data_IF_602388657523
#
_entry.id   IF_602388657523
#
_cell.length_a   1.000
_cell.length_b   1.000
_cell.length_c   1.000
_cell.angle_alpha   90.00
_cell.angle_beta   90.00
_cell.angle_gamma   90.00
#
_symmetry.space_group_name_H-M   'P 1'
#
loop_
_entity.id
_entity.type
_entity.pdbx_description
1 polymer ?
#
# COMPACT_ATOMS: atom_id res chain seq x y z
N UNK A 1 18.88 -1.80 10.80
CA UNK A 1 19.47 -1.76 12.04
C UNK A 1 18.98 -3.46 12.02
N UNK A 2 18.16 -3.28 12.88
CA UNK A 2 17.40 -5.35 13.31
C UNK A 2 17.80 -5.92 12.13
N UNK A 3 17.71 -5.56 10.56
CA UNK A 3 17.59 -6.69 9.55
C UNK A 3 18.81 -7.15 9.16
N UNK A 4 19.93 -6.87 9.51
CA UNK A 4 21.48 -6.67 9.51
C UNK A 4 22.39 -7.34 10.39
N UNK A 5 22.01 -7.14 12.13
CA UNK A 5 22.45 -7.58 13.07
C UNK A 5 22.00 -9.00 13.16
N UNK A 6 20.84 -9.20 12.98
CA UNK A 6 19.93 -10.80 13.19
C UNK A 6 19.90 -11.35 12.79
N UNK A 7 20.90 -11.72 11.57
CA UNK A 7 20.50 -12.60 10.43
C UNK A 7 21.88 -13.82 10.83
N UNK A 8 21.73 -15.17 10.93
CA UNK A 8 22.28 -15.82 11.59
C UNK A 8 23.39 -16.63 10.47
N UNK A 9 22.75 -16.77 9.12
CA UNK A 9 22.95 -17.17 7.73
C UNK A 9 22.68 -16.46 6.87
N UNK A 10 23.56 -15.82 5.96
CA UNK A 10 23.30 -15.10 4.63
C UNK A 10 23.54 -16.08 3.72
N UNK A 11 22.55 -16.21 2.79
CA UNK A 11 22.94 -17.08 1.06
C UNK A 11 23.02 -16.08 0.22
N UNK A 12 24.65 -15.75 -0.32
CA UNK A 12 24.86 -15.35 -1.32
C UNK A 12 24.31 -15.70 -2.48
N UNK A 13 23.88 -16.81 -2.97
CA UNK A 13 23.39 -17.17 -4.03
C UNK A 13 22.17 -16.43 -4.05
N UNK A 14 20.98 -16.69 -3.57
CA UNK A 14 19.31 -15.49 -3.36
C UNK A 14 19.94 -14.46 -3.10
N UNK A 15 20.91 -13.93 -2.66
CA UNK A 15 20.99 -12.38 -2.64
C UNK A 15 21.44 -11.55 -4.37
N UNK A 16 22.06 -12.65 -4.84
CA UNK A 16 22.72 -12.92 -6.21
C UNK A 16 21.33 -12.80 -7.01
N UNK A 17 20.19 -13.72 -6.58
CA UNK A 17 19.24 -13.92 -6.89
C UNK A 17 18.28 -12.73 -7.19
N UNK A 18 18.32 -11.90 -5.86
CA UNK A 18 17.38 -10.89 -5.20
C UNK A 18 17.52 -9.61 -6.46
N UNK A 19 19.27 -9.20 -6.34
CA UNK A 19 19.78 -8.37 -7.04
C UNK A 19 19.55 -8.17 -8.43
N UNK A 20 19.62 -9.60 -9.34
CA UNK A 20 19.39 -9.81 -10.47
C UNK A 20 17.60 -9.33 -10.70
N UNK A 21 16.70 -9.90 -9.94
CA UNK A 21 15.19 -9.51 -10.08
C UNK A 21 15.19 -7.96 -9.70
N UNK A 22 15.86 -7.31 -9.06
CA UNK A 22 15.90 -5.87 -8.60
C UNK A 22 16.28 -4.92 -9.99
N UNK A 23 17.15 -5.63 -10.71
CA UNK A 23 17.85 -5.10 -11.67
C UNK A 23 16.66 -4.57 -12.81
N UNK A 24 16.12 -6.19 -13.29
CA UNK A 24 14.57 -6.39 -14.15
C UNK A 24 13.85 -5.20 -13.64
N UNK A 25 13.41 -4.98 -12.14
CA UNK A 25 12.34 -4.41 -12.06
C UNK A 25 12.92 -2.77 -12.64
N UNK A 26 13.65 -2.41 -12.17
CA UNK A 26 14.69 -1.05 -12.50
C UNK A 26 14.21 -0.96 -14.00
N UNK A 27 14.83 -2.24 -15.13
CA UNK A 27 14.73 -1.90 -16.40
C UNK A 27 13.24 -1.67 -16.76
N UNK A 28 12.27 -2.20 -16.58
CA UNK A 28 10.80 -2.16 -16.55
C UNK A 28 10.00 -0.54 -16.01
N UNK A 29 10.77 -0.25 -14.95
CA UNK A 29 10.41 1.25 -14.87
C UNK A 29 10.94 2.28 -15.73
N UNK A 30 12.16 1.81 -16.67
CA UNK A 30 12.68 2.57 -17.11
C UNK A 30 12.13 2.76 -18.75
N UNK A 31 11.40 1.36 -18.83
CA UNK A 31 10.96 1.00 -20.09
C UNK A 31 9.45 1.40 -20.21
N UNK A 32 9.13 2.21 -19.00
CA UNK A 32 7.56 2.52 -18.79
C UNK A 32 6.65 1.69 -18.77
N UNK A 33 6.92 0.16 -18.58
CA UNK A 33 5.93 -0.75 -17.68
C UNK A 33 5.05 -0.08 -16.78
N UNK A 34 3.82 -0.28 -16.69
CA UNK A 34 2.92 0.00 -15.66
C UNK A 34 2.04 -0.79 -14.97
N UNK A 35 2.14 -2.10 -15.64
CA UNK A 35 1.66 -3.00 -15.52
C UNK A 35 1.23 -3.46 -13.66
N UNK A 36 0.53 -3.23 -13.13
CA UNK A 36 0.06 -3.71 -11.79
C UNK A 36 0.85 -5.61 -11.42
N UNK A 37 0.72 -5.75 -12.38
CA UNK A 37 0.64 -7.57 -12.50
C UNK A 37 1.90 -7.94 -12.46
N UNK A 38 2.40 -7.09 -13.34
CA UNK A 38 4.01 -7.29 -13.84
C UNK A 38 4.77 -7.45 -12.37
N UNK A 39 4.48 -6.06 -11.72
CA UNK A 39 5.04 -5.82 -10.82
C UNK A 39 5.09 -6.42 -9.26
N UNK A 40 3.59 -6.95 -9.58
CA UNK A 40 3.34 -8.00 -8.06
C UNK A 40 3.83 -9.21 -8.45
N UNK A 41 4.21 -10.38 -9.71
CA UNK A 41 4.85 -11.03 -10.05
C UNK A 41 6.39 -10.99 -9.24
N UNK A 42 6.75 -9.89 -10.43
CA UNK A 42 8.40 -9.63 -9.74
C UNK A 42 8.49 -9.76 -8.36
N UNK A 43 7.84 -8.24 -7.72
CA UNK A 43 7.51 -8.56 -6.32
C UNK A 43 7.59 -9.60 -5.66
N UNK A 44 6.61 -10.70 -5.65
CA UNK A 44 6.29 -12.18 -4.90
C UNK A 44 7.65 -12.99 -5.04
N UNK A 45 8.61 -12.40 -6.67
CA UNK A 45 9.85 -13.23 -6.54
C UNK A 45 10.75 -12.69 -5.84
N UNK A 46 11.25 -11.49 -5.88
CA UNK A 46 11.94 -10.95 -5.03
C UNK A 46 11.81 -11.16 -3.68
N UNK A 47 10.38 -10.88 -2.78
CA UNK A 47 10.12 -11.62 -1.50
C UNK A 47 10.75 -12.87 -1.02
N UNK A 48 10.40 -13.96 -2.39
CA UNK A 48 10.86 -15.29 -1.95
C UNK A 48 12.55 -14.98 -1.87
N UNK A 49 13.02 -14.36 -2.75
CA UNK A 49 14.48 -14.86 -2.72
C UNK A 49 14.98 -13.59 -1.93
N UNK A 50 14.53 -12.98 -1.37
CA UNK A 50 15.18 -12.13 0.39
C UNK A 50 14.40 -13.33 1.25
N UNK A 51 13.56 -13.69 1.18
CA UNK A 51 13.01 -14.79 2.02
C UNK A 51 13.94 -15.89 3.01
N UNK A 52 14.79 -15.81 1.23
CA UNK A 52 16.06 -17.11 1.29
C UNK A 52 17.20 -16.91 1.40
N UNK A 53 17.38 -15.65 1.66
CA UNK A 53 18.55 -15.06 1.59
C UNK A 53 19.14 -14.51 3.22
N UNK A 54 18.19 -15.11 3.99
CA UNK A 54 18.23 -14.54 4.95
C UNK A 54 18.29 -12.94 5.65
N UNK A 55 17.91 -12.55 4.74
CA UNK A 55 17.92 -10.68 5.13
C UNK A 55 16.58 -10.43 5.31
N UNK A 56 16.19 -9.57 5.81
CA UNK A 56 14.37 -9.68 6.47
C UNK A 56 13.64 -9.33 4.98
N UNK A 57 12.70 -10.06 4.79
CA UNK A 57 11.78 -10.19 3.81
C UNK A 57 10.56 -8.59 3.89
N UNK A 58 10.82 -8.06 4.42
CA UNK A 58 10.16 -6.58 4.62
C UNK A 58 11.21 -5.82 3.38
N UNK A 59 12.39 -5.72 3.04
CA UNK A 59 13.32 -5.38 2.78
C UNK A 59 12.56 -5.08 1.18
N UNK A 60 12.58 -6.20 0.31
CA UNK A 60 12.20 -6.58 -0.68
C UNK A 60 10.78 -5.68 -1.04
N UNK A 61 9.69 -5.28 -0.36
CA UNK A 61 8.62 -4.57 -0.27
C UNK A 61 8.94 -3.19 -0.20
N UNK A 62 9.95 -2.64 0.13
CA UNK A 62 10.65 -1.57 0.25
C UNK A 62 11.16 -1.53 -1.18
N UNK A 63 12.44 -2.18 -1.46
CA UNK A 63 12.75 -1.74 -2.87
C UNK A 63 12.20 -1.92 -4.04
N UNK A 64 11.00 -2.78 -3.61
CA UNK A 64 9.98 -3.01 -5.00
C UNK A 64 9.21 -1.58 -4.90
N UNK A 65 8.54 -1.40 -3.93
CA UNK A 65 8.11 0.39 -3.82
C UNK A 65 9.02 1.59 -4.52
N UNK A 66 10.30 1.40 -4.56
CA UNK A 66 10.87 2.08 -4.79
C UNK A 66 11.56 2.44 -6.41
N UNK A 67 11.03 0.54 -7.27
CA UNK A 67 11.27 0.51 -8.60
C UNK A 67 9.73 0.39 -9.40
N UNK A 68 8.56 1.01 -8.85
CA UNK A 68 7.18 1.00 -8.96
C UNK A 68 7.30 2.34 -9.64
N UNK A 69 6.35 2.87 -10.67
CA UNK A 69 6.75 4.30 -11.52
C UNK A 69 5.51 5.12 -10.22
N UNK A 70 6.04 5.92 -10.11
CA UNK A 70 5.67 6.95 -9.07
C UNK A 70 4.96 8.50 -10.15
N UNK A 71 5.56 8.58 -11.50
CA UNK A 71 4.73 9.27 -12.26
C UNK A 71 3.88 9.36 -13.29
N UNK A 72 2.84 9.98 -13.02
CA UNK A 72 1.43 10.09 -13.94
C UNK A 72 2.09 10.37 -15.63
N UNK A 73 1.17 10.02 -16.56
CA UNK A 73 1.89 10.09 -17.89
C UNK A 73 0.81 11.23 -18.39
N UNK A 74 -0.31 12.08 -17.88
CA UNK A 74 -1.19 13.04 -17.99
C UNK A 74 -0.54 14.15 -17.64
N UNK A 75 -0.51 15.56 -18.17
CA UNK A 75 -0.63 16.59 -17.85
C UNK A 75 -1.24 17.02 -16.98
N UNK A 76 -1.33 17.42 -15.88
CA UNK A 76 -3.11 18.53 -15.07
C UNK A 76 -3.43 19.71 -16.01
N UNK A 77 -3.13 20.32 -16.80
CA UNK A 77 -3.57 20.92 -17.53
C UNK A 77 -4.79 20.03 -18.77
N UNK A 78 -3.88 19.27 -19.44
CA UNK A 78 -4.93 18.10 -20.62
C UNK A 78 -5.99 17.78 -20.05
N UNK A 79 -5.60 16.88 -18.74
CA UNK A 79 -6.90 16.20 -17.84
C UNK A 79 -8.11 16.88 -17.30
N UNK A 80 -7.74 18.54 -16.96
CA UNK A 80 -8.53 19.61 -16.51
C UNK A 80 -8.98 19.73 -17.88
N UNK A 81 -8.62 19.72 -19.18
CA UNK A 81 -9.76 20.04 -20.29
C UNK A 81 -10.41 19.18 -20.28
N UNK A 82 -9.63 18.23 -20.48
CA UNK A 82 -11.04 16.72 -21.26
C UNK A 82 -11.89 16.61 -20.15
N UNK A 83 -11.33 16.67 -18.87
CA UNK A 83 -12.70 16.60 -17.91
C UNK A 83 -13.62 17.35 -17.86
N UNK A 84 -13.33 18.89 -18.26
CA UNK A 84 -14.47 19.84 -18.70
C UNK A 84 -15.19 19.36 -19.98
N UNK A 85 -14.51 18.98 -20.80
CA UNK A 85 -15.53 18.89 -22.33
C UNK A 85 -16.12 17.34 -21.92
N UNK A 86 -16.09 16.76 -21.41
CA UNK A 86 -16.38 15.64 -20.70
C UNK A 86 -17.79 15.92 -20.28
N UNK A 87 -17.90 16.64 -18.93
CA UNK A 87 -18.55 17.49 -18.42
C UNK A 87 -19.58 17.94 -19.21
N UNK A 88 -19.45 18.41 -20.10
CA UNK A 88 -20.29 20.00 -20.89
C UNK A 88 -21.32 19.04 -21.59
N UNK A 89 -20.61 17.52 -22.42
CA UNK A 89 -21.21 17.00 -23.04
C UNK A 89 -22.51 16.36 -22.69
N UNK A 90 -21.81 15.66 -20.32
CA UNK A 90 -22.84 15.07 -19.82
C UNK A 90 -24.24 15.96 -19.34
N UNK A 91 -23.84 17.26 -19.33
CA UNK A 91 -24.87 18.42 -19.08
C UNK A 91 -25.99 18.14 -19.85
N UNK A 92 -25.11 18.10 -21.14
CA UNK A 92 -26.38 18.15 -22.50
C UNK A 92 -26.42 17.57 -23.14
N UNK A 93 -26.69 16.10 -22.78
CA UNK A 93 -27.08 14.42 -22.92
C UNK A 93 -28.44 13.94 -21.76
N UNK A 94 -29.34 14.62 -22.47
CA UNK A 94 -30.52 14.24 -22.23
C UNK A 94 -31.41 15.64 -21.46
N UNK A 95 -32.37 15.31 -21.19
CA UNK A 95 -33.11 15.90 -20.05
C UNK A 95 -32.95 15.93 -18.88
N UNK A 96 -32.70 16.52 -17.75
CA UNK A 96 -32.53 16.89 -16.62
C UNK A 96 -33.22 15.93 -15.56
N UNK A 97 -33.26 15.02 -15.41
CA UNK A 97 -34.08 14.08 -14.34
C UNK A 97 -34.07 12.78 -14.73
N UNK A 98 -33.62 12.41 -15.75
CA UNK A 98 -33.58 10.48 -16.26
C UNK A 98 -32.69 9.65 -15.88
N UNK A 99 -32.90 8.55 -15.56
CA UNK A 99 -32.50 7.78 -14.64
C UNK A 99 -31.33 7.23 -15.36
N UNK A 100 -29.96 7.50 -14.66
CA UNK A 100 -28.51 7.76 -15.23
C UNK A 100 -28.52 6.13 -15.57
N UNK A 101 -29.07 4.94 -15.32
CA UNK A 101 -29.07 3.61 -15.29
C UNK A 101 -29.65 3.40 -16.86
N UNK A 102 -30.33 3.87 -17.18
CA UNK A 102 -31.41 3.76 -18.15
C UNK A 102 -30.64 4.27 -19.63
N UNK A 103 -29.84 5.85 -19.35
CA UNK A 103 -29.32 6.59 -20.37
C UNK A 103 -27.81 6.28 -21.01
N UNK A 104 -27.87 5.40 -21.79
CA UNK A 104 -26.59 4.83 -22.39
C UNK A 104 -25.13 5.53 -22.83
N UNK A 105 -25.68 6.76 -23.15
CA UNK A 105 -25.03 8.25 -23.52
C UNK A 105 -24.41 8.60 -22.46
N UNK A 106 -25.30 8.38 -21.19
CA UNK A 106 -24.29 9.12 -20.32
C UNK A 106 -23.72 8.01 -19.27
N UNK A 107 -23.96 6.88 -19.06
CA UNK A 107 -23.21 5.82 -19.01
C UNK A 107 -21.91 5.84 -19.55
N UNK A 108 -21.77 5.92 -20.86
CA UNK A 108 -20.09 6.35 -21.76
C UNK A 108 -19.53 7.12 -21.14
N UNK A 109 -20.27 8.29 -21.17
CA UNK A 109 -19.29 8.88 -20.71
C UNK A 109 -18.71 9.32 -19.19
N UNK A 110 -19.76 8.50 -18.17
CA UNK A 110 -19.26 8.34 -17.06
C UNK A 110 -17.71 7.35 -16.80
N UNK A 111 -18.29 6.73 -17.49
CA UNK A 111 -17.14 5.66 -18.12
C UNK A 111 -15.58 6.09 -18.23
N UNK A 112 -15.88 7.46 -19.80
CA UNK A 112 -15.04 8.11 -20.12
C UNK A 112 -14.13 8.70 -19.08
N UNK A 113 -15.18 9.30 -17.84
CA UNK A 113 -14.46 10.39 -16.85
C UNK A 113 -13.77 9.27 -16.11
N UNK A 114 -14.22 8.28 -15.47
CA UNK A 114 -13.41 7.34 -14.89
C UNK A 114 -12.27 6.58 -15.03
N UNK A 115 -12.03 6.14 -16.63
CA UNK A 115 -10.60 6.12 -17.42
C UNK A 115 -9.89 6.98 -17.08
N UNK A 116 -10.23 8.15 -17.81
CA UNK A 116 -9.38 9.30 -17.59
C UNK A 116 -8.85 9.72 -16.00
N UNK A 117 -9.45 9.65 -15.08
CA UNK A 117 -9.84 9.39 -13.76
C UNK A 117 -7.74 8.15 -12.83
N UNK A 118 -8.36 7.03 -13.92
CA UNK A 118 -7.41 5.98 -13.31
C UNK A 118 -6.31 6.36 -14.21
N UNK A 119 -6.19 7.06 -15.20
CA UNK A 119 -4.87 7.81 -16.39
C UNK A 119 -3.86 8.52 -15.42
N UNK A 120 -4.45 9.28 -14.97
CA UNK A 120 -3.78 10.30 -13.99
C UNK A 120 -2.95 9.75 -12.99
N UNK A 121 -3.94 8.61 -12.05
CA UNK A 121 -2.99 7.78 -10.93
C UNK A 121 -1.87 7.53 -11.67
N UNK A 122 -1.12 7.22 -10.51
CA UNK A 122 0.32 6.60 -10.82
C UNK A 122 0.17 4.86 -10.49
N UNK A 123 1.07 4.17 -10.99
CA UNK A 123 0.75 2.77 -10.58
C UNK A 123 1.07 3.05 -9.57
N UNK A 124 1.79 3.80 -8.70
CA UNK A 124 2.22 3.30 -6.78
C UNK A 124 1.42 3.80 -6.37
N UNK A 125 0.52 4.94 -6.64
CA UNK A 125 -0.86 5.08 -6.05
C UNK A 125 -1.72 4.08 -5.83
N UNK A 126 -2.17 3.36 -7.17
CA UNK A 126 -2.96 2.64 -7.66
C UNK A 126 -2.57 1.16 -6.62
N UNK A 127 -1.38 0.95 -6.43
CA UNK A 127 -0.70 -0.23 -5.71
C UNK A 127 -1.48 -0.01 -4.43
N UNK A 128 -1.28 1.32 -3.99
CA UNK A 128 -1.23 1.73 -2.67
C UNK A 128 -2.72 1.89 -2.33
N UNK A 129 -3.51 1.97 -3.18
CA UNK A 129 -5.27 2.48 -2.61
C UNK A 129 -5.35 0.58 -2.67
N UNK A 130 -5.56 -0.17 -3.69
CA UNK A 130 -5.49 -1.21 -3.87
C UNK A 130 -5.44 -2.13 -2.96
N UNK A 131 -4.30 -1.97 -1.70
CA UNK A 131 -3.33 -2.96 -1.23
C UNK A 131 -4.23 -2.09 0.40
N UNK A 132 -4.02 -1.24 0.36
CA UNK A 132 -4.30 -0.54 1.77
C UNK A 132 -5.60 -1.16 2.51
N UNK A 133 -6.69 -1.49 1.78
CA UNK A 133 -7.60 -2.42 2.74
C UNK A 133 -7.19 -3.56 3.02
N UNK A 134 -6.70 -4.37 2.21
CA UNK A 134 -6.57 -5.91 2.61
C UNK A 134 -5.43 -5.40 4.04
N UNK A 135 -4.26 -4.52 3.90
CA UNK A 135 -2.83 -4.59 4.99
C UNK A 135 -3.85 -3.99 6.14
N UNK A 136 -4.80 -3.13 5.77
CA UNK A 136 -5.31 -2.59 7.36
C UNK A 136 -6.59 -3.06 8.14
N UNK A 137 -7.05 -4.24 6.90
CA UNK A 137 -8.30 -4.96 7.88
C UNK A 137 -8.00 -6.13 8.13
N UNK A 138 -7.19 -6.89 7.33
CA UNK A 138 -6.73 -8.17 7.42
C UNK A 138 -5.06 -9.05 7.88
N UNK A 139 -4.58 -7.91 6.95
CA UNK A 139 -2.97 -8.12 7.05
C UNK A 139 -2.57 -7.82 8.62
N UNK A 140 -2.67 -6.64 9.01
CA UNK A 140 -2.37 -6.22 10.34
C UNK A 140 -3.21 -6.89 11.55
N UNK A 141 -4.41 -7.57 11.23
CA UNK A 141 -5.15 -7.92 12.42
C UNK A 141 -4.21 -9.45 12.86
N UNK A 142 -4.14 -9.61 11.79
CA UNK A 142 -3.41 -11.65 11.54
C UNK A 142 -2.55 -11.83 11.77
N UNK A 143 -1.49 -10.31 11.74
CA UNK A 143 0.35 -10.36 11.98
C UNK A 143 0.01 -10.00 13.12
N UNK A 144 -0.77 -8.56 13.80
CA UNK A 144 -0.97 -8.79 15.53
C UNK A 144 -1.16 -9.86 15.97
N UNK A 145 -1.98 -10.49 15.93
CA UNK A 145 -2.60 -11.85 16.60
C UNK A 145 -1.03 -12.98 16.47
N UNK A 146 -0.58 -13.22 15.28
CA UNK A 146 0.34 -14.12 15.27
C UNK A 146 1.44 -13.80 15.88
N UNK A 147 2.33 -12.35 16.19
CA UNK A 147 3.05 -11.93 16.80
C UNK A 147 2.95 -11.86 18.48
N UNK A 148 1.52 -11.73 18.93
CA UNK A 148 1.27 -11.47 20.18
C UNK A 148 1.98 -12.56 21.17
N UNK A 149 2.08 -14.10 20.35
CA UNK A 149 2.71 -15.03 20.66
C UNK A 149 1.32 -15.78 21.72
N UNK A 150 0.12 -15.20 21.95
CA UNK A 150 -0.55 -15.83 22.77
C UNK A 150 -1.35 -16.98 22.44
N UNK A 151 -1.16 -18.08 23.15
CA UNK A 151 -1.70 -19.15 22.88
C UNK A 151 -2.91 -18.97 23.27
N UNK A 152 -4.53 -19.23 22.42
CA UNK A 152 -5.51 -18.88 23.06
C UNK A 152 -6.27 -19.94 23.50
N UNK A 153 -6.16 -20.96 25.26
CA UNK A 153 -6.37 -21.61 25.20
C UNK A 153 -6.53 -21.19 26.79
N UNK A 154 -6.70 -22.52 28.13
CA UNK A 154 -6.65 -22.22 28.98
C UNK A 154 -5.65 -21.49 29.88
N UNK A 155 -6.35 -21.14 30.33
CA UNK A 155 -5.34 -19.60 30.77
C UNK A 155 -5.21 -17.80 30.18
N UNK A 156 -6.02 -17.93 28.95
CA UNK A 156 -6.19 -16.45 28.09
C UNK A 156 -6.41 -15.56 29.43
N UNK A 157 -7.25 -15.94 30.07
CA UNK A 157 -8.02 -14.95 31.45
C UNK A 157 -7.34 -14.54 31.84
N UNK A 158 -6.18 -15.30 32.52
CA UNK A 158 -4.97 -15.02 33.88
C UNK A 158 -3.87 -14.09 33.31
N UNK A 159 -3.52 -14.46 32.20
CA UNK A 159 -2.81 -13.88 31.08
C UNK A 159 -3.20 -12.93 30.51
N UNK A 160 -4.27 -11.94 31.07
CA UNK A 160 -4.58 -10.78 30.81
C UNK A 160 -4.47 -9.97 32.02
N UNK A 161 -5.26 -10.87 32.76
CA UNK A 161 -5.23 -10.02 34.83
C UNK A 161 -3.67 -10.42 35.10
N UNK A 162 -3.06 -10.65 34.40
CA UNK A 162 -1.30 -10.32 35.12
C UNK A 162 -1.13 -8.72 35.07
N UNK A 163 -0.14 -8.20 36.30
CA UNK A 163 -0.05 -6.93 36.06
C UNK A 163 0.76 -6.51 35.08
N UNK A 164 2.10 -7.34 34.16
CA UNK A 164 2.56 -6.94 33.33
C UNK A 164 1.67 -6.98 32.25
N UNK A 165 0.67 -7.95 31.86
CA UNK A 165 -0.04 -7.83 30.55
C UNK A 165 -0.79 -5.98 31.18
N UNK A 166 -1.58 -5.75 31.75
CA UNK A 166 -2.20 -4.63 32.24
C UNK A 166 -1.48 -3.06 32.28
N UNK A 167 -0.23 -3.58 32.17
CA UNK A 167 0.90 -2.37 32.23
C UNK A 167 1.04 -2.16 30.62
N UNK A 168 1.14 -3.21 30.07
CA UNK A 168 1.64 -2.99 28.34
C UNK A 168 0.41 -2.56 27.90
N UNK A 169 -1.09 -2.50 28.51
CA UNK A 169 -2.05 -2.49 27.82
C UNK A 169 -2.60 -0.86 28.01
N UNK A 170 -2.61 -0.43 29.30
CA UNK A 170 -2.29 0.80 29.57
C UNK A 170 -1.07 1.60 29.16
N UNK A 171 0.30 1.77 28.93
CA UNK A 171 1.05 2.11 28.15
C UNK A 171 1.02 2.21 27.08
N UNK A 172 0.40 0.83 26.30
CA UNK A 172 0.27 1.51 24.86
C UNK A 172 -1.21 2.68 24.47
N UNK A 173 -1.92 1.93 25.48
CA UNK A 173 -2.96 3.00 25.43
C UNK A 173 -3.15 4.48 25.44
N UNK A 174 -2.76 4.65 26.94
CA UNK A 174 -2.62 5.87 27.73
C UNK A 174 -1.19 6.35 27.11
N UNK A 175 0.00 5.83 26.99
CA UNK A 175 1.35 6.28 27.19
C UNK A 175 1.24 6.65 25.47
N UNK A 176 0.94 5.85 24.54
CA UNK A 176 0.86 6.42 23.17
C UNK A 176 0.27 7.63 22.93
N UNK A 177 -0.86 7.52 23.30
CA UNK A 177 -1.75 8.70 23.13
C UNK A 177 -1.32 10.12 23.68
N UNK A 178 -0.91 10.27 25.06
CA UNK A 178 -0.50 11.15 25.46
C UNK A 178 1.09 11.56 24.75
N UNK A 179 1.67 10.64 24.99
CA UNK A 179 3.11 11.10 24.26
C UNK A 179 3.02 11.74 22.73
N UNK A 180 2.59 10.98 21.86
CA UNK A 180 2.01 11.82 20.64
C UNK A 180 1.71 13.17 20.86
N UNK A 181 0.40 13.18 21.39
CA UNK A 181 -0.68 14.67 21.30
C UNK A 181 0.38 15.12 22.29
N UNK A 182 1.04 15.36 23.29
CA UNK A 182 2.19 16.09 23.88
C UNK A 182 2.86 16.58 23.49
N UNK A 183 3.64 15.83 22.53
CA UNK A 183 5.06 16.42 21.53
C UNK A 183 4.21 16.85 20.60
N UNK A 184 3.18 16.41 20.03
CA UNK A 184 2.77 17.12 18.65
C UNK A 184 2.34 18.57 19.10
N UNK A 185 1.49 18.79 20.23
CA UNK A 185 0.72 19.87 21.45
C UNK A 185 2.32 20.46 21.33
N UNK A 186 3.34 20.33 21.75
CA UNK A 186 4.73 21.32 21.80
C UNK A 186 5.04 21.65 20.74
N UNK A 187 5.27 20.53 19.60
CA UNK A 187 6.08 21.01 17.94
C UNK A 187 5.09 22.49 17.65
N UNK A 188 3.49 22.42 17.74
CA UNK A 188 3.22 22.97 16.98
C UNK A 188 3.14 24.48 17.47
N UNK A 189 3.49 24.22 19.29
CA UNK A 189 3.24 25.47 19.71
C UNK A 189 4.40 26.57 19.78
N UNK A 190 5.43 25.81 19.76
CA UNK A 190 7.03 26.33 19.91
C UNK A 190 7.46 26.15 18.56
#
# INVERSE_FOLDING_TARGET
VIAIFYTADISLTALLIAGMIFLVLIAFNRLGVRSLIVYSIAGIALWLAFLKSGVHATVAGVILAFTIPASSRINTKNFSKEQKEIINVFENAGPHGDNILTNQERLTLIQAMENNCEKILTPLQKFEHLLHPWVAFLIMPIFALANAGVSIGEGFTDALANPISIGIILGLFFGKQIGIFGFSYLAIKF
#
